data_IF_198896018388
#
_entry.id   IF_198896018388
#
_cell.length_a   1.000
_cell.length_b   1.000
_cell.length_c   1.000
_cell.angle_alpha   90.00
_cell.angle_beta   90.00
_cell.angle_gamma   90.00
#
_symmetry.space_group_name_H-M   'P 1'
#
loop_
_entity.id
_entity.type
_entity.pdbx_description
1 polymer ?
#
# COMPACT_ATOMS: atom_id res chain seq x y z
N UNK A 1 -5.54 -19.29 -13.39
CA UNK A 1 -5.94 -18.22 -14.71
C UNK A 1 -4.95 -16.59 -14.43
N UNK A 2 -4.33 -16.47 -15.04
CA UNK A 2 -3.89 -15.18 -14.92
C UNK A 2 -4.55 -13.90 -15.14
N UNK A 3 -5.23 -12.92 -14.38
CA UNK A 3 -5.64 -12.01 -14.92
C UNK A 3 -5.21 -10.88 -15.31
N UNK A 4 -5.74 -10.31 -16.62
CA UNK A 4 -5.17 -9.41 -16.87
C UNK A 4 -5.81 -7.93 -16.25
N UNK A 5 -4.33 -7.19 -15.83
CA UNK A 5 -4.18 -5.86 -14.51
C UNK A 5 -4.75 -4.31 -15.52
N UNK A 6 -5.65 -4.64 -15.59
CA UNK A 6 -6.69 -3.68 -15.77
C UNK A 6 -8.17 -3.17 -15.36
N UNK A 7 -8.24 -2.04 -15.04
CA UNK A 7 -9.82 -1.60 -14.03
C UNK A 7 -10.78 -2.54 -14.36
N UNK A 8 -11.28 -2.77 -12.80
CA UNK A 8 -12.66 -3.72 -13.11
C UNK A 8 -13.60 -3.17 -12.88
N UNK A 9 -14.53 -2.96 -14.11
CA UNK A 9 -15.52 -2.16 -14.38
C UNK A 9 -16.76 -2.41 -13.32
N UNK A 10 -17.07 -3.92 -12.96
CA UNK A 10 -18.07 -4.56 -12.10
C UNK A 10 -18.11 -3.50 -10.60
N UNK A 11 -18.52 -2.88 -9.81
CA UNK A 11 -18.45 -2.42 -8.82
C UNK A 11 -17.85 -3.66 -7.75
N UNK A 12 -18.94 -4.37 -8.06
CA UNK A 12 -19.24 -5.66 -6.97
C UNK A 12 -17.85 -6.44 -6.90
N UNK A 13 -17.27 -6.65 -7.94
CA UNK A 13 -16.18 -7.43 -8.31
C UNK A 13 -14.94 -6.78 -8.17
N UNK A 14 -14.83 -5.31 -8.43
CA UNK A 14 -13.91 -4.17 -7.94
C UNK A 14 -13.67 -4.52 -6.54
N UNK A 15 -14.84 -4.05 -5.57
CA UNK A 15 -14.59 -4.17 -3.97
C UNK A 15 -14.22 -5.50 -3.82
N UNK A 16 -14.83 -6.72 -4.46
CA UNK A 16 -14.18 -7.71 -3.17
C UNK A 16 -12.74 -8.04 -3.92
N UNK A 17 -11.87 -7.81 -5.30
CA UNK A 17 -10.47 -7.98 -5.62
C UNK A 17 -9.87 -6.93 -4.36
N UNK A 18 -10.24 -5.81 -4.35
CA UNK A 18 -9.72 -4.59 -3.82
C UNK A 18 -9.23 -5.03 -2.18
N UNK A 19 -10.97 -5.79 -1.30
CA UNK A 19 -10.41 -6.19 -0.08
C UNK A 19 -9.51 -7.20 0.02
N UNK A 20 -9.42 -8.61 -1.29
CA UNK A 20 -8.38 -9.23 -0.87
C UNK A 20 -7.02 -8.66 -1.15
N UNK A 21 -7.06 -7.99 -2.40
CA UNK A 21 -5.74 -7.62 -2.69
C UNK A 21 -4.88 -6.63 -1.73
N UNK A 22 -6.01 -5.50 -1.40
CA UNK A 22 -5.35 -4.74 0.03
C UNK A 22 -4.66 -5.67 1.02
N UNK A 23 -5.58 -6.31 1.37
CA UNK A 23 -5.03 -7.21 2.61
C UNK A 23 -3.40 -8.18 2.43
N UNK A 24 -3.48 -8.37 1.32
CA UNK A 24 -2.74 -9.52 0.89
C UNK A 24 -1.42 -8.40 1.09
N UNK A 25 -1.71 -6.78 0.43
CA UNK A 25 -0.58 -6.20 -0.21
C UNK A 25 0.09 -5.61 1.48
N UNK A 26 -0.65 -5.09 1.86
CA UNK A 26 -0.56 -4.72 3.35
C UNK A 26 0.34 -5.71 4.56
N UNK A 27 0.16 -6.85 4.21
CA UNK A 27 0.54 -8.20 4.73
C UNK A 27 2.13 -8.40 4.48
N UNK A 28 2.89 -8.10 2.45
CA UNK A 28 3.66 -7.95 1.86
C UNK A 28 4.62 -7.19 2.42
N UNK A 29 3.84 -5.32 2.24
CA UNK A 29 4.84 -4.95 3.08
C UNK A 29 5.47 -4.67 4.14
N UNK A 30 4.21 -5.53 5.42
CA UNK A 30 4.92 -5.94 6.67
C UNK A 30 5.52 -7.24 6.54
N UNK A 31 5.82 -7.80 5.86
CA UNK A 31 6.66 -9.08 5.81
C UNK A 31 8.12 -8.59 4.90
N UNK A 32 8.24 -7.48 4.43
CA UNK A 32 9.43 -7.30 3.72
C UNK A 32 9.98 -6.07 4.67
N UNK A 33 9.41 -5.07 5.11
CA UNK A 33 9.93 -4.30 6.57
C UNK A 33 10.84 -5.38 7.45
N UNK A 34 10.04 -6.51 7.80
CA UNK A 34 10.54 -7.42 9.05
C UNK A 34 11.86 -7.89 8.66
N UNK A 35 11.70 -8.87 7.17
CA UNK A 35 12.54 -9.94 6.94
C UNK A 35 13.54 -9.07 6.36
N UNK A 36 13.36 -7.83 6.39
CA UNK A 36 14.78 -7.13 5.62
C UNK A 36 15.47 -6.05 6.32
N UNK A 37 15.03 -6.02 7.77
CA UNK A 37 15.38 -4.53 8.32
C UNK A 37 14.84 -3.53 7.55
N UNK A 38 14.55 -3.48 6.93
CA UNK A 38 13.58 -2.01 6.08
C UNK A 38 13.04 -1.10 6.31
N UNK A 39 12.98 0.74 6.77
CA UNK A 39 11.33 0.87 6.41
C UNK A 39 10.72 0.69 5.52
N UNK A 40 9.62 0.56 5.52
CA UNK A 40 8.81 0.20 4.60
C UNK A 40 7.62 0.81 4.67
N UNK A 41 7.18 2.28 4.01
CA UNK A 41 5.42 2.57 4.13
C UNK A 41 4.60 2.32 3.10
N UNK A 42 3.22 1.79 3.55
CA UNK A 42 2.11 1.81 2.31
C UNK A 42 1.08 2.29 2.77
N UNK A 43 0.05 2.40 2.03
CA UNK A 43 -0.41 3.64 1.60
C UNK A 43 -2.06 3.39 1.14
N UNK A 44 -2.80 2.46 1.23
CA UNK A 44 -4.28 2.13 0.47
C UNK A 44 -5.27 2.80 0.76
N UNK A 45 -5.39 3.91 0.32
CA UNK A 45 -7.26 4.39 0.12
C UNK A 45 -8.31 3.68 -0.45
N UNK A 46 -9.40 3.83 0.28
CA UNK A 46 -10.94 3.15 -0.33
C UNK A 46 -11.13 3.82 -2.07
N UNK A 47 -11.65 1.93 -2.78
CA UNK A 47 -12.23 3.19 -3.92
C UNK A 47 -13.20 3.60 -3.68
N UNK A 48 -13.03 5.11 -4.31
CA UNK A 48 -14.51 6.07 -4.77
C UNK A 48 -15.63 5.40 -4.82
N UNK A 49 -16.09 4.53 -5.39
CA UNK A 49 -17.21 4.35 -5.62
C UNK A 49 -17.58 2.97 -4.69
N UNK A 50 -16.63 3.18 -3.60
CA UNK A 50 -17.24 2.15 -2.00
C UNK A 50 -18.23 3.27 -1.42
N UNK A 51 -19.94 2.05 -0.87
CA UNK A 51 -20.63 2.37 -0.27
C UNK A 51 -20.09 2.62 1.21
N UNK A 52 -20.32 3.81 1.68
CA UNK A 52 -19.95 4.11 3.40
C UNK A 52 -20.12 3.12 4.19
N UNK A 53 -18.72 2.46 4.97
CA UNK A 53 -18.52 1.42 5.76
C UNK A 53 -18.35 0.37 5.09
N UNK A 54 -18.43 0.30 3.86
CA UNK A 54 -18.43 -1.18 3.25
C UNK A 54 -16.63 -1.65 2.97
N UNK A 55 -15.52 -0.57 3.17
CA UNK A 55 -14.47 -1.12 3.19
C UNK A 55 -13.53 0.25 4.61
N UNK A 56 -12.71 -0.01 5.89
CA UNK A 56 -11.99 1.08 5.63
C UNK A 56 -11.37 2.45 4.65
N UNK A 57 -11.59 3.18 5.24
CA UNK A 57 -11.19 4.53 3.75
C UNK A 57 -9.69 4.51 3.84
N UNK A 58 -8.90 4.33 4.70
CA UNK A 58 -7.56 4.20 4.67
C UNK A 58 -7.25 3.30 5.57
N UNK A 59 -6.54 2.36 5.21
CA UNK A 59 -5.14 1.61 5.66
C UNK A 59 -3.99 1.98 5.38
N UNK A 60 -2.97 1.67 6.43
CA UNK A 60 -1.47 1.87 6.06
C UNK A 60 -1.03 1.10 6.52
N UNK A 61 0.47 0.56 6.19
CA UNK A 61 1.71 -0.46 7.03
C UNK A 61 2.87 1.24 7.30
N UNK A 62 3.20 1.54 8.64
CA UNK A 62 2.61 0.63 9.86
C UNK A 62 1.23 1.01 9.77
N UNK A 63 0.62 0.51 10.87
CA UNK A 63 -0.90 0.99 11.43
C UNK A 63 -0.89 2.62 11.67
N UNK A 64 0.43 2.53 12.54
CA UNK A 64 0.37 4.15 13.11
C UNK A 64 0.21 4.92 12.05
N UNK A 65 -0.43 6.51 11.50
CA UNK A 65 -0.23 7.10 10.87
C UNK A 65 0.79 7.86 11.53
N UNK A 66 1.84 8.17 12.13
CA UNK A 66 2.57 9.34 12.64
C UNK A 66 3.88 8.22 12.08
N UNK A 67 4.27 7.17 12.39
CA UNK A 67 5.05 6.55 11.61
C UNK A 67 5.07 6.89 10.33
N UNK A 68 3.86 6.33 9.52
CA UNK A 68 3.74 6.85 7.76
C UNK A 68 4.44 7.97 7.84
N UNK A 69 4.30 9.14 8.12
CA UNK A 69 4.57 10.64 8.24
C UNK A 69 5.91 10.88 8.71
N UNK A 70 6.41 9.98 9.50
CA UNK A 70 8.00 10.11 9.90
C UNK A 70 8.88 9.80 8.73
N UNK A 71 8.56 8.16 8.39
CA UNK A 71 8.72 7.48 7.15
C UNK A 71 9.12 8.45 5.92
N UNK A 72 7.87 8.76 5.47
CA UNK A 72 7.70 9.46 4.16
C UNK A 72 8.85 10.93 4.41
N UNK A 73 8.95 11.51 5.17
CA UNK A 73 9.52 12.76 5.52
C UNK A 73 10.98 12.35 5.76
N UNK A 74 11.42 11.37 6.16
CA UNK A 74 12.71 10.76 6.39
C UNK A 74 13.18 10.20 4.59
N UNK A 75 12.37 10.04 3.76
CA UNK A 75 12.86 9.69 2.39
C UNK A 75 13.02 10.83 1.66
N UNK A 76 12.28 11.84 1.97
CA UNK A 76 12.65 13.27 1.50
C UNK A 76 14.15 14.33 2.27
N UNK A 77 14.41 13.53 3.36
CA UNK A 77 15.43 14.35 3.20
C UNK A 77 16.64 13.73 3.26
N UNK A 78 16.49 12.08 2.71
CA UNK A 78 17.45 11.18 2.40
C UNK A 78 18.69 11.82 1.30
N UNK A 79 19.81 12.26 0.98
CA UNK A 79 20.07 13.04 -0.86
C UNK A 79 19.82 11.49 -1.56
N UNK A 80 19.02 11.47 -2.78
CA UNK A 80 18.92 10.17 -3.67
C UNK A 80 20.63 10.00 -4.00
N UNK A 81 20.65 8.86 -2.98
CA UNK A 81 22.49 7.98 -3.67
C UNK A 81 22.31 8.11 -5.22
N UNK A 82 22.84 8.89 -5.85
CA UNK A 82 23.43 8.82 -7.51
C UNK A 82 24.09 7.24 -7.31
N UNK A 83 23.27 6.33 -8.08
CA UNK A 83 24.11 5.16 -8.29
C UNK A 83 25.30 5.36 -9.60
N UNK A 84 26.60 5.40 -8.76
CA UNK A 84 27.61 5.20 -9.77
C UNK A 84 27.17 4.01 -9.64
N UNK A 85 27.11 3.62 -11.13
CA UNK A 85 27.37 2.38 -12.34
C UNK A 85 28.92 3.19 -12.47
N UNK A 86 29.98 2.10 -11.52
CA UNK A 86 31.26 2.25 -11.83
C UNK A 86 31.23 0.81 -12.79
#
# INVERSE_FOLDING_TARGET
>A
MKRPVKFIADPRARRTAFKKRRACFLKKAYELSTLTANDVAAISFAPHDAPPGAVPDLLTWPQDRKEVVALSAASSVRPRRRSRHQ
#
